data_IF_106526463817
#
_entry.id   IF_106526463817
#
_cell.length_a   1.000
_cell.length_b   1.000
_cell.length_c   1.000
_cell.angle_alpha   90.00
_cell.angle_beta   90.00
_cell.angle_gamma   90.00
#
_symmetry.space_group_name_H-M   'P 1'
#
loop_
_entity.id
_entity.type
_entity.pdbx_description
1 polymer ?
#
# COMPACT_ATOMS: atom_id res chain seq x y z
N UNK A 1 59.80 8.39 -0.74
CA UNK A 1 58.18 8.67 -0.12
C UNK A 1 57.06 8.67 -1.06
N UNK A 2 56.15 8.21 -0.85
CA UNK A 2 55.00 8.28 -2.22
C UNK A 2 54.04 10.25 -1.40
N UNK A 3 53.78 10.22 -2.15
CA UNK A 3 52.30 11.41 -1.71
C UNK A 3 51.47 11.83 -3.09
N UNK A 4 50.45 11.29 -3.32
CA UNK A 4 49.69 11.00 -4.03
C UNK A 4 48.85 12.06 -3.77
N UNK A 5 48.54 13.35 -4.18
CA UNK A 5 46.80 14.02 -3.45
C UNK A 5 46.63 14.58 -4.79
N UNK A 6 45.43 13.89 -5.06
CA UNK A 6 44.66 13.63 -5.83
C UNK A 6 43.62 15.16 -5.83
N UNK A 7 43.72 15.69 -7.67
CA UNK A 7 43.04 16.31 -7.60
C UNK A 7 41.26 16.14 -7.88
N UNK A 8 40.42 17.16 -6.38
CA UNK A 8 39.39 16.86 -6.19
C UNK A 8 38.98 17.58 -7.25
N UNK A 9 38.08 17.17 -8.36
CA UNK A 9 36.95 17.93 -9.18
C UNK A 9 36.10 17.71 -8.27
N UNK A 10 35.35 18.96 -7.84
CA UNK A 10 34.55 19.84 -7.62
C UNK A 10 33.26 19.09 -8.59
N UNK A 11 32.62 18.03 -8.64
CA UNK A 11 31.36 17.82 -9.20
C UNK A 11 30.16 18.23 -7.87
N UNK A 12 29.95 19.23 -7.64
CA UNK A 12 29.19 19.25 -7.18
C UNK A 12 28.25 20.11 -7.90
N UNK A 13 26.73 19.75 -8.34
CA UNK A 13 25.88 20.15 -9.20
C UNK A 13 24.93 18.79 -9.86
N UNK A 14 24.29 18.52 -9.43
CA UNK A 14 22.77 18.29 -9.62
C UNK A 14 22.94 16.49 -9.34
N UNK A 15 22.53 16.21 -8.37
CA UNK A 15 21.74 15.33 -7.68
C UNK A 15 20.16 16.18 -7.45
N UNK A 16 19.55 15.85 -9.02
CA UNK A 16 18.10 15.75 -8.92
C UNK A 16 17.47 15.26 -8.22
N UNK A 17 16.91 16.21 -6.89
CA UNK A 17 15.86 15.58 -6.13
C UNK A 17 14.57 14.97 -6.82
N UNK A 18 14.50 13.82 -6.90
CA UNK A 18 13.49 12.75 -7.74
C UNK A 18 12.45 13.25 -6.53
N UNK A 19 11.69 13.66 -7.21
CA UNK A 19 10.71 14.67 -6.13
C UNK A 19 10.36 13.18 -5.43
N UNK A 20 10.44 13.35 -4.00
CA UNK A 20 10.02 12.44 -3.25
C UNK A 20 8.26 12.40 -2.96
N UNK A 21 7.52 12.85 -3.40
CA UNK A 21 6.00 12.87 -3.54
C UNK A 21 5.87 11.83 -4.58
N UNK A 22 6.25 12.47 -6.45
CA UNK A 22 6.34 11.51 -7.21
C UNK A 22 6.56 10.21 -7.00
N UNK A 23 7.75 9.71 -6.26
CA UNK A 23 8.05 8.51 -5.81
C UNK A 23 7.08 7.74 -4.94
N UNK A 24 6.52 8.77 -4.14
CA UNK A 24 5.18 8.08 -3.26
C UNK A 24 3.84 8.02 -4.09
N UNK A 25 3.44 8.57 -4.72
CA UNK A 25 2.21 8.78 -5.28
C UNK A 25 2.58 7.12 -6.72
N UNK A 26 3.70 7.33 -7.18
CA UNK A 26 3.89 6.16 -8.00
C UNK A 26 4.24 4.58 -7.21
N UNK A 27 4.61 4.85 -5.96
CA UNK A 27 4.48 3.33 -5.21
C UNK A 27 2.74 3.30 -4.70
N UNK A 28 1.66 4.24 -4.72
CA UNK A 28 0.91 4.15 -4.25
C UNK A 28 -0.36 3.57 -5.76
N UNK A 29 0.04 4.38 -6.87
CA UNK A 29 -0.53 3.42 -8.31
C UNK A 29 -0.23 1.98 -8.10
N UNK A 30 1.08 1.70 -8.01
CA UNK A 30 2.22 0.72 -8.10
C UNK A 30 0.82 -0.83 -6.84
N UNK A 31 0.82 -0.29 -5.99
CA UNK A 31 -0.09 -0.88 -5.12
C UNK A 31 -1.91 -1.35 -5.48
N UNK A 32 -2.50 0.01 -6.50
CA UNK A 32 -4.01 -0.24 -6.49
C UNK A 32 -3.64 -1.54 -7.87
N UNK A 33 -2.80 -1.10 -8.91
CA UNK A 33 -2.70 -2.28 -9.57
C UNK A 33 -2.19 -3.91 -9.07
N UNK A 34 -1.38 -3.80 -7.97
CA UNK A 34 -0.88 -5.37 -7.56
C UNK A 34 -2.11 -5.95 -6.88
N UNK A 35 -3.10 -4.85 -5.97
CA UNK A 35 -4.34 -5.33 -5.54
C UNK A 35 -5.30 -5.82 -6.51
N UNK A 36 -5.34 -5.12 -7.68
CA UNK A 36 -6.49 -5.56 -8.77
C UNK A 36 -5.85 -7.05 -9.16
N UNK A 37 -4.65 -7.27 -9.49
CA UNK A 37 -3.96 -8.19 -10.05
C UNK A 37 -4.27 -9.54 -8.99
N UNK A 38 -4.15 -9.67 -7.71
CA UNK A 38 -4.89 -10.37 -6.92
C UNK A 38 -5.99 -10.87 -6.14
N UNK A 39 -7.22 -9.14 -6.84
CA UNK A 39 -8.51 -10.10 -7.11
C UNK A 39 -8.57 -10.65 -8.03
N UNK A 40 -8.21 -10.15 -9.37
CA UNK A 40 -8.42 -11.42 -10.75
C UNK A 40 -7.91 -12.67 -10.49
N UNK A 41 -6.84 -12.54 -10.21
CA UNK A 41 -6.30 -14.32 -9.57
C UNK A 41 -7.10 -15.15 -8.56
N UNK A 42 -8.02 -14.23 -7.81
CA UNK A 42 -9.28 -14.80 -6.77
C UNK A 42 -10.27 -14.90 -7.64
N UNK A 43 -10.80 -14.38 -9.05
CA UNK A 43 -12.14 -14.08 -9.83
C UNK A 43 -13.05 -13.33 -8.64
N UNK A 44 -12.52 -12.11 -8.45
CA UNK A 44 -13.02 -11.38 -7.99
C UNK A 44 -12.78 -9.59 -8.45
N UNK A 45 -12.62 -9.45 -9.21
CA UNK A 45 -12.48 -8.26 -9.96
C UNK A 45 -13.22 -7.35 -10.00
N UNK A 46 -14.73 -7.74 -9.71
CA UNK A 46 -15.43 -6.32 -9.03
C UNK A 46 -15.55 -5.69 -7.71
N UNK A 47 -14.54 -6.33 -7.10
CA UNK A 47 -13.79 -5.81 -5.41
C UNK A 47 -12.53 -4.39 -5.70
N UNK A 48 -12.30 -4.94 -6.91
CA UNK A 48 -10.97 -4.21 -7.61
C UNK A 48 -11.54 -3.37 -8.46
N UNK A 49 -12.65 -3.19 -8.78
CA UNK A 49 -12.95 -1.94 -9.72
C UNK A 49 -12.64 -0.71 -9.77
N UNK A 50 -13.14 0.12 -8.44
CA UNK A 50 -11.89 1.51 -8.36
C UNK A 50 -10.49 1.57 -8.81
N UNK A 51 -9.88 0.30 -8.48
CA UNK A 51 -8.26 0.59 -8.45
C UNK A 51 -7.64 1.14 -9.64
N UNK A 52 -8.78 0.67 -11.22
CA UNK A 52 -8.37 1.39 -12.68
C UNK A 52 -8.67 2.90 -12.16
N UNK A 53 -9.87 3.43 -11.71
CA UNK A 53 -10.41 4.97 -11.94
C UNK A 53 -9.58 5.37 -10.88
N UNK A 54 -8.79 4.75 -9.86
CA UNK A 54 -8.21 5.34 -8.89
C UNK A 54 -6.65 5.63 -9.89
N UNK A 55 -6.05 4.41 -10.08
CA UNK A 55 -4.83 4.95 -11.18
C UNK A 55 -4.91 6.15 -12.32
N UNK A 56 -6.07 6.13 -12.82
CA UNK A 56 -6.31 7.23 -13.90
C UNK A 56 -6.50 8.58 -13.07
N UNK A 57 -7.55 8.99 -12.02
CA UNK A 57 -7.08 9.80 -11.40
C UNK A 57 -5.92 10.80 -11.09
N UNK A 58 -4.84 9.89 -10.42
CA UNK A 58 -4.07 9.86 -9.76
C UNK A 58 -2.72 10.17 -10.26
N UNK A 59 -3.05 8.97 -12.14
CA UNK A 59 -1.86 8.92 -12.43
C UNK A 59 -0.87 10.03 -13.11
N UNK A 60 0.67 10.78 -12.82
CA UNK A 60 1.57 11.72 -13.13
C UNK A 60 2.58 11.33 -13.48
N UNK A 61 3.90 12.21 -13.85
CA UNK A 61 5.24 12.54 -13.78
C UNK A 61 5.53 11.48 -15.43
N UNK A 62 6.77 10.98 -15.07
CA UNK A 62 7.21 10.34 -16.64
C UNK A 62 6.80 8.90 -16.93
N UNK A 63 6.10 8.25 -15.82
CA UNK A 63 5.05 6.81 -16.09
C UNK A 63 3.88 6.86 -15.86
N UNK A 64 3.45 8.33 -16.24
CA UNK A 64 1.80 8.69 -16.08
C UNK A 64 1.29 7.50 -17.57
N UNK A 65 1.65 7.42 -18.33
CA UNK A 65 1.15 6.81 -19.95
C UNK A 65 1.11 5.42 -19.39
N UNK A 66 2.27 4.96 -19.38
CA UNK A 66 2.09 3.26 -18.57
C UNK A 66 0.96 2.95 -17.35
N UNK A 67 0.86 3.72 -16.36
CA UNK A 67 -0.03 3.80 -15.65
C UNK A 67 -1.39 3.96 -16.18
N UNK A 68 -1.60 4.86 -17.39
CA UNK A 68 -2.68 5.20 -17.59
C UNK A 68 -3.27 4.27 -18.99
N UNK A 69 -2.27 3.01 -19.19
CA UNK A 69 -2.35 2.09 -19.76
C UNK A 69 -2.71 0.47 -19.53
N UNK A 70 -1.90 0.59 -18.06
CA UNK A 70 -2.46 -0.38 -17.41
C UNK A 70 -3.82 -0.12 -16.81
N UNK A 71 -4.31 0.75 -15.96
CA UNK A 71 -5.80 1.12 -15.69
C UNK A 71 -6.68 0.64 -17.11
N UNK A 72 -6.46 0.44 -18.59
CA UNK A 72 -7.09 0.54 -19.42
C UNK A 72 -7.38 -1.25 -19.86
N UNK A 73 -5.85 -1.66 -19.28
CA UNK A 73 -6.29 -3.39 -19.48
C UNK A 73 -6.92 -3.90 -18.23
N UNK A 74 -6.88 -2.95 -16.99
CA UNK A 74 -7.68 -4.05 -15.57
C UNK A 74 -9.18 -3.55 -15.97
N UNK A 75 -9.15 -2.71 -17.15
CA UNK A 75 -10.90 -3.13 -17.53
C UNK A 75 -11.32 -3.50 -18.63
N UNK A 76 -10.08 -3.84 -19.24
CA UNK A 76 -10.33 -5.30 -20.15
C UNK A 76 -10.40 -6.38 -19.24
N UNK A 77 -9.76 -6.84 -18.28
CA UNK A 77 -9.45 -8.44 -17.71
C UNK A 77 -8.52 -8.74 -18.27
N UNK A 78 -7.40 -8.14 -18.96
CA UNK A 78 -6.62 -8.87 -19.46
C UNK A 78 -5.29 -9.35 -18.52
N UNK A 79 -4.73 -9.70 -17.58
CA UNK A 79 -4.57 -9.95 -16.34
C UNK A 79 -3.09 -10.29 -17.13
N UNK A 80 -2.48 -11.23 -18.03
CA UNK A 80 -1.52 -11.18 -18.91
C UNK A 80 -0.86 -10.11 -19.17
N UNK A 81 -1.17 -9.37 -19.37
CA UNK A 81 -0.92 -8.34 -20.00
C UNK A 81 -0.87 -6.91 -18.78
N UNK A 82 -1.49 -6.96 -17.87
CA UNK A 82 -1.69 -6.02 -16.55
C UNK A 82 -0.93 -6.77 -16.04
N UNK A 83 -0.18 -7.50 -15.61
CA UNK A 83 0.98 -8.35 -15.00
C UNK A 83 2.40 -7.60 -15.66
N UNK A 84 2.69 -7.95 -17.05
CA UNK A 84 3.90 -7.42 -17.99
C UNK A 84 3.91 -5.86 -17.99
N UNK A 85 2.90 -5.23 -17.63
CA UNK A 85 3.07 -3.53 -17.51
C UNK A 85 3.16 -3.33 -16.14
N UNK A 86 2.45 -3.77 -15.03
CA UNK A 86 2.98 -3.60 -14.02
C UNK A 86 4.62 -4.06 -13.73
N UNK A 87 4.68 -5.14 -13.76
CA UNK A 87 6.13 -5.47 -13.62
C UNK A 87 7.15 -4.37 -14.69
N UNK A 88 6.82 -3.84 -15.66
CA UNK A 88 7.82 -2.63 -16.45
C UNK A 88 7.61 -1.69 -15.83
N UNK A 89 6.73 -1.40 -14.71
CA UNK A 89 6.57 -0.40 -13.94
C UNK A 89 7.21 -0.63 -12.76
N UNK A 90 8.17 -1.55 -12.16
CA UNK A 90 8.90 -2.11 -11.10
C UNK A 90 7.72 -2.68 -10.37
N UNK A 91 6.82 -3.08 -10.69
CA UNK A 91 5.93 -3.89 -9.16
C UNK A 91 6.36 -5.05 -9.26
N UNK A 92 6.30 -5.52 -8.18
CA UNK A 92 7.09 -6.71 -8.03
C UNK A 92 5.63 -7.96 -7.60
N UNK A 93 5.16 -9.16 -8.42
CA UNK A 93 4.56 -9.51 -8.33
C UNK A 93 4.46 -10.94 -7.71
N UNK A 94 3.85 -10.98 -6.46
CA UNK A 94 4.03 -12.44 -5.94
C UNK A 94 2.41 -13.57 -6.04
N UNK A 95 2.95 -14.09 -6.25
CA UNK A 95 1.57 -15.21 -6.92
C UNK A 95 0.74 -15.67 -5.94
N UNK A 96 -0.31 -15.54 -5.14
CA UNK A 96 -0.97 -15.53 -4.04
C UNK A 96 -1.13 -17.20 -3.71
N UNK A 97 -1.21 -17.90 -5.43
CA UNK A 97 -1.20 -19.77 -4.93
C UNK A 97 0.49 -19.56 -4.80
N UNK A 98 1.49 -19.02 -4.53
CA UNK A 98 2.71 -19.20 -4.51
C UNK A 98 2.25 -19.43 -3.18
N UNK A 99 2.63 -20.41 -2.31
CA UNK A 99 3.25 -20.99 -0.99
C UNK A 99 4.34 -20.72 -1.17
N UNK A 100 5.11 -19.83 -1.28
CA UNK A 100 6.50 -19.46 -0.99
C UNK A 100 7.00 -18.58 0.30
N UNK A 101 7.14 -19.45 1.43
CA UNK A 101 8.02 -18.99 2.41
C UNK A 101 8.49 -17.86 1.98
N UNK A 102 8.72 -16.61 1.82
CA UNK A 102 9.33 -15.63 1.50
C UNK A 102 9.02 -14.84 2.81
N UNK A 103 10.11 -14.99 3.15
CA UNK A 103 10.51 -14.05 5.14
C UNK A 103 8.66 -13.02 5.12
N UNK A 104 8.23 -13.74 5.64
CA UNK A 104 6.72 -12.94 5.98
C UNK A 104 6.57 -11.85 6.98
N UNK A 105 8.21 -11.26 7.34
CA UNK A 105 8.08 -10.98 8.82
C UNK A 105 8.24 -9.12 8.22
N UNK A 106 9.27 -8.85 7.62
CA UNK A 106 9.50 -7.30 7.30
C UNK A 106 8.77 -6.27 6.42
N UNK A 107 7.81 -7.12 5.15
CA UNK A 107 6.86 -6.75 4.59
C UNK A 107 5.69 -6.83 5.03
N UNK A 108 5.17 -7.93 5.91
CA UNK A 108 3.79 -7.88 6.74
C UNK A 108 3.65 -6.64 7.68
N UNK A 109 5.06 -6.50 8.73
CA UNK A 109 5.27 -5.76 9.78
C UNK A 109 5.20 -4.24 9.20
N UNK A 110 5.73 -4.15 8.13
CA UNK A 110 5.17 -2.98 7.18
C UNK A 110 3.52 -2.12 7.27
N UNK A 111 2.87 -3.30 6.52
CA UNK A 111 2.03 -3.20 6.11
C UNK A 111 0.79 -3.13 7.53
N UNK A 112 0.93 -3.80 8.66
CA UNK A 112 0.60 -4.02 9.44
C UNK A 112 1.13 -2.55 10.50
N UNK A 113 2.17 -2.26 9.95
CA UNK A 113 2.36 -1.03 10.70
C UNK A 113 1.61 0.28 10.34
N UNK A 114 1.37 0.43 9.04
CA UNK A 114 0.45 1.57 8.17
C UNK A 114 -1.34 1.30 8.57
N UNK A 115 -1.46 0.09 8.88
CA UNK A 115 -2.70 -0.18 9.38
C UNK A 115 -3.05 0.46 11.01
N UNK A 116 -1.85 -0.01 11.85
CA UNK A 116 -2.07 0.57 12.80
C UNK A 116 -1.88 2.25 13.35
N UNK A 117 -0.94 3.24 12.23
CA UNK A 117 -0.52 4.18 12.07
C UNK A 117 -2.28 5.12 12.38
N UNK A 118 -3.12 4.15 10.73
CA UNK A 118 -3.99 4.92 10.50
C UNK A 118 -5.36 4.61 11.63
N UNK A 119 -5.04 3.48 12.88
CA UNK A 119 -6.09 3.49 13.47
C UNK A 119 -5.90 4.03 14.82
N UNK A 120 -4.68 4.39 15.03
CA UNK A 120 -3.92 5.72 15.96
C UNK A 120 -4.89 6.72 16.18
N UNK A 121 -4.85 7.59 15.01
CA UNK A 121 -5.88 8.59 14.42
C UNK A 121 -6.84 8.29 14.83
N UNK A 122 -7.66 7.44 15.19
CA UNK A 122 -8.81 7.31 16.34
C UNK A 122 -8.85 7.03 17.75
N UNK A 123 -8.03 5.94 17.74
CA UNK A 123 -7.95 5.69 19.22
C UNK A 123 -7.48 6.51 20.42
N UNK A 124 -6.81 7.66 19.64
CA UNK A 124 -5.70 8.18 20.66
C UNK A 124 -6.16 9.69 19.93
N UNK A 125 -7.04 9.67 19.47
CA UNK A 125 -8.10 11.47 19.59
C UNK A 125 -8.73 11.89 20.88
N UNK A 126 -7.98 12.87 21.48
CA UNK A 126 -9.03 13.40 21.86
C UNK A 126 -10.30 14.06 22.34
N UNK A 127 -10.21 14.55 20.56
CA UNK A 127 -11.70 14.50 20.31
C UNK A 127 -12.71 13.94 19.69
N UNK A 128 -14.34 13.89 19.29
CA UNK A 128 -14.74 12.52 18.45
C UNK A 128 -14.60 13.08 17.18
N UNK A 129 -14.56 11.88 16.41
CA UNK A 129 -13.97 11.93 15.20
C UNK A 129 -15.43 11.71 14.36
N UNK A 130 -15.40 12.31 13.16
CA UNK A 130 -16.93 12.56 11.90
C UNK A 130 -16.94 10.63 11.98
N UNK A 131 -18.06 10.89 11.09
CA UNK A 131 -18.57 10.06 10.53
C UNK A 131 -17.64 9.55 9.33
N UNK A 132 -17.91 10.65 8.70
CA UNK A 132 -16.86 10.18 7.17
C UNK A 132 -15.29 9.79 7.51
N UNK A 133 -14.63 10.52 8.40
CA UNK A 133 -12.97 10.37 9.09
C UNK A 133 -13.24 8.68 9.34
N UNK A 134 -14.00 8.33 9.79
CA UNK A 134 -13.88 7.17 10.31
C UNK A 134 -13.98 5.84 9.57
N UNK A 135 -14.81 6.51 8.32
CA UNK A 135 -15.36 5.38 7.21
C UNK A 135 -13.71 5.46 6.58
N UNK A 136 -12.96 6.50 6.32
CA UNK A 136 -11.74 6.98 5.26
C UNK A 136 -10.59 6.29 6.32
N UNK A 137 -10.82 6.64 7.62
CA UNK A 137 -9.81 5.32 8.48
C UNK A 137 -9.73 4.00 8.31
N UNK A 138 -10.75 3.80 8.60
CA UNK A 138 -10.93 2.54 8.24
C UNK A 138 -10.81 1.56 6.32
N UNK A 139 -11.09 2.66 6.06
CA UNK A 139 -11.01 1.53 4.47
C UNK A 139 -9.18 2.04 4.18
N UNK A 140 -8.26 2.55 5.13
CA UNK A 140 -6.87 2.43 4.89
C UNK A 140 -6.59 1.78 5.92
N UNK A 141 -7.38 1.21 6.40
CA UNK A 141 -6.90 -0.22 7.40
C UNK A 141 -7.58 -1.21 6.49
N UNK A 142 -8.26 -1.61 5.84
CA UNK A 142 -8.70 -2.61 5.05
C UNK A 142 -8.64 -2.87 3.78
N UNK A 143 -7.58 -1.75 3.31
CA UNK A 143 -6.79 -1.63 1.88
C UNK A 143 -5.03 -1.96 2.55
N UNK A 144 -5.08 -1.75 3.61
CA UNK A 144 -3.46 -2.30 3.86
C UNK A 144 -3.73 -3.78 4.78
N UNK A 145 -4.66 -4.10 5.22
CA UNK A 145 -5.00 -5.57 5.59
C UNK A 145 -4.94 -6.37 4.71
N UNK A 146 -5.17 -6.36 3.97
CA UNK A 146 -6.04 -7.52 2.47
C UNK A 146 -4.23 -7.99 1.90
N UNK A 147 -3.11 -7.86 2.59
CA UNK A 147 -1.39 -8.47 1.95
C UNK A 147 -1.26 -8.94 3.44
N UNK A 148 -1.96 -8.97 4.57
CA UNK A 148 -1.41 -9.69 5.59
C UNK A 148 -1.81 -11.33 5.44
N UNK A 149 -2.10 -11.99 6.24
CA UNK A 149 -2.36 -13.13 6.55
C UNK A 149 -3.77 -13.33 6.75
N UNK A 150 -4.53 -14.50 6.37
CA UNK A 150 -6.27 -14.64 6.67
C UNK A 150 -6.54 -13.78 7.88
N UNK A 151 -5.29 -14.61 8.86
CA UNK A 151 -6.11 -14.46 10.89
C UNK A 151 -5.94 -12.77 10.88
N UNK A 152 -4.40 -12.59 10.94
CA UNK A 152 -4.19 -10.97 10.48
C UNK A 152 -5.46 -10.19 10.00
N UNK A 153 -5.31 -10.35 8.81
CA UNK A 153 -6.62 -9.37 8.04
C UNK A 153 -8.03 -9.89 8.69
N UNK A 154 -8.27 -10.55 9.13
CA UNK A 154 -9.51 -10.77 9.95
C UNK A 154 -9.53 -9.89 11.25
N UNK A 155 -8.49 -9.95 11.42
CA UNK A 155 -8.12 -8.85 13.08
C UNK A 155 -8.11 -7.54 12.65
N UNK A 156 -7.62 -6.94 11.23
CA UNK A 156 -7.49 -5.57 11.10
C UNK A 156 -9.06 -5.44 10.28
N UNK A 157 -9.66 -5.98 10.06
CA UNK A 157 -10.80 -6.35 9.34
C UNK A 157 -12.30 -6.03 10.57
N UNK A 158 -11.68 -6.73 11.62
CA UNK A 158 -12.70 -6.15 12.98
C UNK A 158 -12.46 -5.22 13.13
N UNK A 159 -10.99 -4.30 13.69
CA UNK A 159 -10.81 -2.91 14.23
C UNK A 159 -10.85 -1.86 13.08
N UNK A 160 -11.42 -1.79 12.00
CA UNK A 160 -11.94 -1.27 10.96
C UNK A 160 -13.04 -1.02 10.60
N UNK A 161 -13.89 -2.47 11.57
CA UNK A 161 -15.65 -2.44 11.94
C UNK A 161 -15.90 -1.69 13.34
N UNK A 162 -15.06 -2.08 14.25
CA UNK A 162 -14.88 -0.78 15.66
C UNK A 162 -14.59 -0.20 15.66
N UNK A 163 -14.20 0.93 14.60
CA UNK A 163 -14.11 2.43 14.15
C UNK A 163 -15.12 3.10 13.31
N UNK A 164 -15.90 2.00 12.43
CA UNK A 164 -17.21 2.11 11.33
C UNK A 164 -17.85 3.00 12.45
N UNK A 165 -18.60 1.68 13.84
CA UNK A 165 -19.23 1.97 14.66
C UNK A 165 -19.34 2.50 15.94
N UNK A 166 -17.70 3.62 15.96
CA UNK A 166 -17.81 4.32 16.82
C UNK A 166 -17.65 3.67 18.15
N UNK A 167 -17.03 2.48 18.42
CA UNK A 167 -16.83 1.83 19.41
C UNK A 167 -15.13 2.02 19.69
N UNK A 168 -15.01 3.04 20.56
CA UNK A 168 -13.61 3.06 20.55
C UNK A 168 -13.20 2.38 21.94
N UNK A 169 -13.32 1.86 22.58
CA UNK A 169 -13.11 0.69 23.95
C UNK A 169 -12.73 -0.47 23.18
N UNK A 170 -13.76 -1.14 22.62
CA UNK A 170 -13.02 -2.32 21.46
C UNK A 170 -12.09 -1.87 20.38
N UNK A 171 -11.96 -1.05 19.93
CA UNK A 171 -11.08 -0.79 18.99
C UNK A 171 -10.06 -0.63 19.49
N UNK A 172 -9.75 0.02 20.56
CA UNK A 172 -8.27 0.22 21.65
C UNK A 172 -7.68 -1.04 21.56
N UNK A 173 -8.81 -1.74 22.58
CA UNK A 173 -8.04 -3.30 22.78
C UNK A 173 -7.91 -3.51 21.65
N UNK A 174 -7.95 -3.94 20.34
CA UNK A 174 -7.72 -4.46 19.30
C UNK A 174 -6.33 -3.69 18.95
N UNK A 175 -6.59 -2.59 18.86
CA UNK A 175 -5.38 -1.74 18.46
C UNK A 175 -4.27 -2.37 19.38
N UNK A 176 -4.27 -2.49 20.56
CA UNK A 176 -3.10 -2.49 21.32
C UNK A 176 -2.45 -3.79 21.68
N UNK A 177 -3.82 -4.89 21.09
CA UNK A 177 -2.94 -6.48 20.71
C UNK A 177 -2.63 -6.54 19.69
N UNK A 178 -2.89 -5.85 18.58
CA UNK A 178 -2.06 -5.93 17.08
C UNK A 178 -0.85 -5.28 17.33
N UNK A 179 -0.80 -4.11 17.93
CA UNK A 179 0.75 -3.63 18.09
C UNK A 179 1.79 -4.31 19.01
N UNK A 180 1.14 -4.98 20.20
CA UNK A 180 1.97 -5.83 20.67
C UNK A 180 2.25 -7.19 19.69
N UNK A 181 1.46 -7.69 18.88
CA UNK A 181 1.70 -9.07 18.50
C UNK A 181 2.47 -8.84 17.16
N UNK A 182 3.00 -7.52 16.45
CA UNK A 182 3.55 -6.86 15.32
C UNK A 182 4.77 -6.39 15.99
N UNK A 183 4.88 -6.29 17.62
CA UNK A 183 6.45 -5.57 17.94
C UNK A 183 6.79 -3.89 18.12
N UNK A 184 5.17 -3.13 17.59
CA UNK A 184 5.09 -1.89 17.33
C UNK A 184 5.01 -0.81 18.16
#
# INVERSE_FOLDING_TARGET
MLLLIFLTVTACGGGIARNESEDKNRLVLLKEAEFYIRMAALGKEDEAKSSSENIRKNAEGEDKERFLELADLMDQGDLEKIRSVYAELGGEYIDPNTSSDVDKNEENDKFAALSLEAAQLYVEAETAISLENRYDIAKLIESNSFLLSQEDQAQFEELAGKIKDDNKDEAASLYYSLKEKFGL
#
